data_IF_314955672427
#
_entry.id   IF_314955672427
#
_cell.length_a   1.000
_cell.length_b   1.000
_cell.length_c   1.000
_cell.angle_alpha   90.00
_cell.angle_beta   90.00
_cell.angle_gamma   90.00
#
_symmetry.space_group_name_H-M   'P 1'
#
loop_
_entity.id
_entity.type
_entity.pdbx_description
1 polymer ?
#
# COMPACT_ATOMS: atom_id res chain seq x y z
N UNK A 1 16.42 -95.54 55.44
CA UNK A 1 15.93 -95.85 54.51
C UNK A 1 16.34 -94.88 53.14
N UNK A 2 16.34 -94.78 52.36
CA UNK A 2 17.65 -93.94 51.63
C UNK A 2 16.81 -92.53 50.86
N UNK A 3 17.59 -91.63 51.06
CA UNK A 3 16.74 -90.09 50.87
C UNK A 3 17.84 -89.75 49.38
N UNK A 4 17.68 -89.57 48.47
CA UNK A 4 18.05 -88.68 46.94
C UNK A 4 18.24 -87.40 47.33
N UNK A 5 19.35 -87.17 47.36
CA UNK A 5 19.74 -85.80 47.11
C UNK A 5 19.96 -85.32 45.23
N UNK A 6 19.19 -84.49 45.64
CA UNK A 6 19.05 -83.52 44.28
C UNK A 6 19.72 -82.11 44.12
N UNK A 7 21.37 -82.14 43.63
CA UNK A 7 22.03 -81.17 43.46
C UNK A 7 21.17 -80.30 41.81
N UNK A 8 20.92 -78.76 41.94
CA UNK A 8 20.75 -78.16 41.02
C UNK A 8 22.02 -77.58 39.90
N UNK A 9 21.73 -77.67 38.87
CA UNK A 9 23.04 -77.09 37.89
C UNK A 9 22.42 -76.16 37.73
N UNK A 10 24.02 -75.39 37.41
CA UNK A 10 24.11 -73.74 37.36
C UNK A 10 24.10 -73.49 35.87
N UNK A 11 23.16 -73.20 35.44
CA UNK A 11 23.41 -72.35 33.65
C UNK A 11 23.69 -70.86 34.01
N UNK A 12 25.25 -71.15 33.54
CA UNK A 12 25.97 -69.65 33.03
C UNK A 12 25.03 -69.25 31.69
N UNK A 13 24.38 -68.02 31.80
CA UNK A 13 23.72 -67.48 30.41
C UNK A 13 24.66 -65.93 30.49
N UNK A 14 25.51 -65.74 29.48
CA UNK A 14 26.54 -64.83 29.18
C UNK A 14 25.72 -64.10 28.39
N UNK A 15 25.48 -62.82 29.25
CA UNK A 15 25.05 -61.93 28.47
C UNK A 15 25.89 -60.98 27.75
N UNK A 16 25.97 -60.86 26.26
CA UNK A 16 26.47 -60.07 25.54
C UNK A 16 26.44 -58.84 25.48
N UNK A 17 26.98 -57.55 26.44
CA UNK A 17 26.26 -56.28 26.11
C UNK A 17 27.05 -55.91 24.98
N UNK A 18 25.82 -55.51 23.84
CA UNK A 18 26.79 -54.99 22.97
C UNK A 18 26.67 -53.21 23.10
N UNK A 19 27.65 -52.65 23.80
CA UNK A 19 28.44 -51.50 23.60
C UNK A 19 28.43 -50.43 22.40
N UNK A 20 26.52 -50.08 22.56
CA UNK A 20 26.66 -49.21 20.92
C UNK A 20 27.14 -48.00 21.17
N UNK A 21 28.26 -47.02 20.62
CA UNK A 21 28.61 -45.95 20.82
C UNK A 21 27.55 -45.14 20.80
N UNK A 22 27.00 -44.09 22.00
CA UNK A 22 26.12 -42.95 22.05
C UNK A 22 26.83 -42.40 21.48
N UNK A 23 26.75 -41.46 19.92
CA UNK A 23 27.36 -40.14 19.25
C UNK A 23 26.68 -39.59 20.07
N UNK A 24 27.79 -38.70 20.59
CA UNK A 24 26.99 -37.33 21.35
C UNK A 24 26.25 -36.77 19.92
N UNK A 25 25.17 -36.05 20.18
CA UNK A 25 24.96 -34.89 19.30
C UNK A 25 25.80 -33.77 19.86
N UNK A 26 26.93 -33.61 18.87
CA UNK A 26 27.36 -32.15 19.21
C UNK A 26 26.41 -30.86 19.05
N UNK A 27 25.94 -30.60 20.06
CA UNK A 27 25.24 -29.03 20.15
C UNK A 27 26.02 -28.29 19.56
N UNK A 28 25.93 -28.09 18.08
CA UNK A 28 26.40 -26.72 17.85
C UNK A 28 25.89 -26.18 18.51
N UNK A 29 26.51 -24.97 19.62
CA UNK A 29 26.32 -23.69 20.22
C UNK A 29 26.70 -22.75 19.19
N UNK A 30 25.59 -22.76 18.51
CA UNK A 30 25.00 -21.49 18.16
C UNK A 30 25.64 -20.08 18.47
N UNK A 31 26.67 -19.53 18.11
CA UNK A 31 27.07 -18.50 18.45
C UNK A 31 26.05 -17.42 18.41
N UNK A 32 26.26 -16.65 18.74
CA UNK A 32 25.14 -15.63 18.92
C UNK A 32 24.93 -14.78 17.81
N UNK A 33 24.17 -14.94 17.04
CA UNK A 33 24.02 -14.10 16.06
C UNK A 33 24.40 -12.80 16.20
N UNK A 34 25.38 -11.86 15.87
CA UNK A 34 25.27 -10.55 15.84
C UNK A 34 24.54 -9.62 15.17
N UNK A 35 23.39 -9.43 15.17
CA UNK A 35 22.43 -8.49 14.99
C UNK A 35 23.04 -7.22 14.28
N UNK A 36 22.57 -7.24 13.53
CA UNK A 36 22.65 -5.25 12.46
C UNK A 36 21.71 -4.66 12.08
N UNK A 37 22.18 -3.26 12.37
CA UNK A 37 20.93 -2.01 12.21
C UNK A 37 21.48 -1.72 10.99
N UNK A 38 20.73 -0.91 10.66
CA UNK A 38 21.03 0.59 9.72
C UNK A 38 22.36 1.09 10.37
N UNK A 39 23.07 1.73 9.11
CA UNK A 39 23.96 2.75 9.34
C UNK A 39 23.39 3.91 9.96
N UNK A 40 24.25 4.64 11.36
CA UNK A 40 24.30 6.27 10.87
C UNK A 40 24.66 6.85 10.05
N UNK A 41 24.14 7.81 9.79
CA UNK A 41 25.13 8.82 9.19
C UNK A 41 24.64 10.38 9.74
N UNK A 42 25.52 11.44 9.86
CA UNK A 42 25.85 12.60 9.71
C UNK A 42 25.07 13.45 8.92
N UNK A 43 24.51 14.08 8.66
CA UNK A 43 24.13 15.36 8.01
C UNK A 43 25.68 16.42 7.98
N UNK A 44 26.43 16.29 8.40
CA UNK A 44 27.90 16.71 8.37
C UNK A 44 28.67 15.76 7.67
N UNK A 45 28.50 14.52 7.43
CA UNK A 45 29.79 13.19 7.20
C UNK A 45 29.80 13.58 5.60
N UNK A 46 28.54 14.16 4.96
CA UNK A 46 28.58 14.10 3.49
C UNK A 46 28.15 13.03 2.63
N UNK A 47 27.81 12.71 0.99
CA UNK A 47 27.23 11.91 0.83
C UNK A 47 27.80 10.97 0.25
N UNK A 48 28.68 10.27 0.81
CA UNK A 48 29.42 9.38 -0.14
C UNK A 48 29.00 7.87 0.38
N UNK A 49 28.60 7.21 -0.71
CA UNK A 49 28.05 5.90 -1.19
C UNK A 49 28.37 5.18 0.12
N UNK A 50 28.13 4.12 0.88
CA UNK A 50 28.09 2.97 0.99
C UNK A 50 26.89 2.14 1.33
N UNK A 51 26.87 0.75 1.07
CA UNK A 51 25.79 0.12 1.07
C UNK A 51 25.85 -0.97 1.57
N UNK A 52 25.17 -1.37 2.63
CA UNK A 52 24.58 -2.34 3.62
C UNK A 52 23.42 -3.38 3.15
N UNK A 53 23.78 -4.53 2.89
CA UNK A 53 22.72 -5.57 2.65
C UNK A 53 22.56 -6.49 3.55
N UNK A 54 20.83 -6.32 4.48
CA UNK A 54 20.83 -6.92 5.69
C UNK A 54 20.02 -7.59 5.25
N UNK A 55 19.90 -8.91 5.93
CA UNK A 55 19.04 -9.83 5.25
C UNK A 55 18.50 -10.46 6.58
N UNK A 56 17.04 -10.90 6.55
CA UNK A 56 15.68 -10.98 7.20
C UNK A 56 15.37 -12.18 6.78
N UNK A 57 15.24 -13.49 7.26
CA UNK A 57 14.30 -14.74 6.79
C UNK A 57 13.46 -14.92 8.19
N UNK A 58 12.78 -16.36 7.94
CA UNK A 58 11.90 -16.89 8.97
C UNK A 58 12.73 -17.42 10.10
N UNK A 59 14.07 -17.79 9.85
CA UNK A 59 15.13 -18.18 10.57
C UNK A 59 15.59 -17.05 11.67
N UNK A 60 15.43 -16.00 11.42
CA UNK A 60 16.20 -14.45 12.00
C UNK A 60 15.20 -13.47 12.03
N UNK A 61 13.48 -13.44 11.91
CA UNK A 61 13.03 -12.51 11.55
C UNK A 61 13.37 -11.06 12.34
N UNK A 62 13.39 -11.26 13.55
CA UNK A 62 13.97 -9.87 14.22
C UNK A 62 15.27 -8.90 14.13
N UNK A 63 16.35 -9.80 13.71
CA UNK A 63 17.54 -9.57 13.37
C UNK A 63 18.37 -9.61 12.46
N UNK A 64 18.84 -8.63 11.65
CA UNK A 64 19.40 -8.40 10.69
C UNK A 64 20.61 -9.30 10.39
N UNK A 65 20.93 -10.08 9.24
CA UNK A 65 22.27 -10.62 8.72
C UNK A 65 22.68 -10.01 7.70
N UNK A 66 24.30 -8.88 8.44
CA UNK A 66 24.58 -8.15 7.68
C UNK A 66 25.40 -9.45 6.32
N UNK A 67 25.11 -8.64 5.00
CA UNK A 67 26.01 -9.46 3.76
C UNK A 67 26.90 -8.76 3.43
N UNK A 68 28.36 -9.33 3.35
CA UNK A 68 29.41 -8.43 2.52
C UNK A 68 29.09 -8.59 1.09
N UNK A 69 28.49 -7.60 0.33
CA UNK A 69 28.36 -8.46 -0.66
C UNK A 69 29.74 -8.29 -1.97
N UNK A 70 31.18 -7.81 -1.37
CA UNK A 70 32.35 -7.49 -2.15
C UNK A 70 33.01 -9.38 -1.52
N UNK A 71 32.34 -9.84 -0.54
CA UNK A 71 32.97 -11.07 -0.74
C UNK A 71 32.04 -12.49 -0.87
N UNK A 72 32.85 -13.23 -1.57
CA UNK A 72 32.86 -14.38 -2.66
C UNK A 72 32.13 -15.11 -1.84
N UNK A 73 30.96 -15.73 -1.47
CA UNK A 73 29.96 -16.56 -1.16
C UNK A 73 29.36 -16.21 0.35
N UNK A 74 29.54 -15.24 0.20
CA UNK A 74 28.42 -14.46 1.75
C UNK A 74 27.29 -14.96 2.10
N UNK A 75 26.55 -14.82 0.62
CA UNK A 75 24.99 -14.80 0.45
C UNK A 75 24.70 -16.66 1.10
N UNK A 76 25.98 -17.49 0.29
CA UNK A 76 25.51 -18.99 0.75
C UNK A 76 26.29 -19.10 1.57
N UNK A 77 26.90 -18.43 2.58
CA UNK A 77 26.75 -18.77 4.18
C UNK A 77 26.06 -18.44 4.93
N UNK A 78 24.98 -17.44 4.43
CA UNK A 78 23.88 -16.52 5.02
C UNK A 78 22.30 -17.87 5.11
N UNK A 79 21.53 -17.16 6.17
CA UNK A 79 19.95 -17.62 6.61
C UNK A 79 19.50 -17.88 5.11
N UNK A 80 20.35 -17.25 4.04
CA UNK A 80 19.95 -17.17 2.65
C UNK A 80 18.68 -18.19 2.38
N UNK A 81 17.55 -18.25 1.66
CA UNK A 81 17.17 -19.84 1.66
C UNK A 81 16.50 -18.83 -0.15
N UNK A 82 17.11 -19.74 -1.46
CA UNK A 82 16.58 -19.77 -2.84
C UNK A 82 15.71 -20.11 -3.39
N UNK A 83 14.82 -20.87 -2.35
CA UNK A 83 13.17 -21.39 -2.91
C UNK A 83 12.47 -20.35 -2.52
N UNK A 84 12.95 -19.34 -1.53
CA UNK A 84 11.67 -18.40 -0.91
C UNK A 84 11.82 -17.30 -2.09
N UNK A 85 10.71 -16.74 -2.16
CA UNK A 85 10.44 -15.62 -2.76
C UNK A 85 11.56 -13.92 -2.35
N UNK A 86 12.06 -13.10 -2.58
CA UNK A 86 13.12 -12.38 -1.99
C UNK A 86 12.49 -11.00 -2.23
N UNK A 87 11.97 -10.19 -1.32
CA UNK A 87 11.77 -8.91 -1.22
C UNK A 87 12.96 -7.74 -0.73
N UNK A 88 12.93 -7.32 -1.66
CA UNK A 88 14.31 -6.11 -1.46
C UNK A 88 13.52 -4.76 -1.37
N UNK A 89 13.94 -4.19 0.09
CA UNK A 89 13.39 -2.83 0.42
C UNK A 89 14.14 -2.08 0.10
N UNK A 90 14.23 -0.47 -0.30
CA UNK A 90 14.78 0.36 -0.92
C UNK A 90 14.09 1.54 -0.13
N UNK A 91 15.06 1.96 0.93
CA UNK A 91 14.32 3.51 1.24
C UNK A 91 15.05 4.71 0.44
N UNK A 92 14.38 5.97 0.85
CA UNK A 92 14.62 7.10 -0.20
C UNK A 92 15.84 7.90 0.46
N UNK A 93 15.48 9.42 0.16
CA UNK A 93 16.38 10.26 1.25
C UNK A 93 16.03 10.19 2.87
N UNK A 94 16.92 10.33 2.98
CA UNK A 94 16.96 10.82 5.03
C UNK A 94 18.06 11.98 5.20
N UNK A 95 16.65 12.79 5.76
CA UNK A 95 17.15 14.11 6.44
C UNK A 95 17.99 14.01 7.25
N UNK A 96 17.39 13.35 8.54
CA UNK A 96 18.23 13.21 9.58
C UNK A 96 19.33 11.86 9.63
N UNK A 97 19.53 11.30 8.92
CA UNK A 97 20.30 10.38 8.76
C UNK A 97 20.40 8.62 9.68
N UNK A 98 18.62 8.74 9.62
CA UNK A 98 18.44 7.85 11.14
C UNK A 98 17.82 6.58 10.00
N UNK A 99 17.51 5.51 10.77
CA UNK A 99 16.95 4.04 10.79
C UNK A 99 15.27 4.70 10.35
N UNK A 100 14.92 4.75 8.89
CA UNK A 100 13.26 4.75 8.88
C UNK A 100 12.25 3.95 9.99
N UNK A 101 11.51 5.07 10.51
CA UNK A 101 10.94 4.06 11.40
C UNK A 101 9.37 3.22 11.03
N UNK A 102 9.72 3.33 9.84
CA UNK A 102 8.14 2.04 8.66
C UNK A 102 9.16 0.73 8.39
N UNK A 103 10.51 1.07 9.06
CA UNK A 103 11.37 0.01 8.32
C UNK A 103 11.03 -1.62 9.18
N UNK A 104 10.78 -1.48 10.35
CA UNK A 104 10.58 -3.05 11.15
C UNK A 104 9.20 -2.81 10.68
N UNK A 105 8.42 -2.25 11.10
CA UNK A 105 7.29 -2.29 11.13
C UNK A 105 6.54 -3.02 9.14
N UNK A 106 7.80 -2.44 7.93
CA UNK A 106 7.22 -2.96 6.85
C UNK A 106 7.85 -4.82 7.00
N UNK A 107 8.80 -5.16 7.64
CA UNK A 107 9.60 -6.48 7.49
C UNK A 107 8.61 -7.36 8.18
N UNK A 108 8.23 -6.79 9.41
CA UNK A 108 7.25 -7.80 9.90
C UNK A 108 5.68 -7.59 9.59
N UNK A 109 5.47 -7.23 8.93
CA UNK A 109 3.91 -7.18 7.85
C UNK A 109 4.45 -8.36 7.33
N UNK A 110 5.75 -8.30 6.11
CA UNK A 110 5.83 -9.29 5.53
C UNK A 110 6.30 -10.73 6.04
N UNK A 111 6.83 -10.87 7.16
CA UNK A 111 6.45 -11.99 7.61
C UNK A 111 5.31 -12.61 7.91
N UNK A 112 4.22 -11.58 8.72
CA UNK A 112 3.16 -12.17 9.10
C UNK A 112 2.49 -12.64 8.27
N UNK A 113 2.69 -12.39 6.94
CA UNK A 113 1.57 -12.83 5.47
C UNK A 113 2.16 -14.11 4.84
N UNK A 114 3.80 -14.46 4.64
CA UNK A 114 4.24 -15.16 4.11
C UNK A 114 5.62 -15.68 4.65
N UNK A 115 6.09 -16.54 4.01
CA UNK A 115 7.55 -17.28 4.29
C UNK A 115 8.15 -16.64 3.12
N UNK A 116 9.58 -15.89 3.39
CA UNK A 116 10.40 -14.54 2.04
C UNK A 116 11.73 -14.17 2.86
N UNK A 117 12.51 -14.47 2.07
CA UNK A 117 13.56 -13.48 2.64
C UNK A 117 13.26 -12.31 2.20
N UNK A 118 13.87 -11.27 3.25
CA UNK A 118 13.45 -9.48 2.79
C UNK A 118 15.20 -9.39 2.98
N UNK A 119 15.57 -8.48 2.27
CA UNK A 119 16.56 -7.91 2.20
C UNK A 119 16.46 -6.54 2.04
N UNK A 120 16.83 -6.01 3.35
CA UNK A 120 17.01 -4.18 3.37
C UNK A 120 17.80 -3.82 3.04
N UNK A 121 18.20 -2.67 1.84
CA UNK A 121 19.73 -1.85 1.39
C UNK A 121 19.29 -0.60 1.96
N UNK A 122 20.69 -0.62 3.28
CA UNK A 122 20.83 0.42 3.97
C UNK A 122 21.69 1.17 3.02
N UNK A 123 21.51 2.51 2.64
CA UNK A 123 22.69 2.93 1.87
C UNK A 123 22.49 4.73 2.65
N UNK A 124 21.82 4.21 3.92
CA UNK A 124 22.47 5.81 4.80
C UNK A 124 23.23 6.99 4.65
N UNK A 125 24.29 6.31 4.40
CA UNK A 125 25.63 7.69 4.19
C UNK A 125 25.63 8.27 2.77
N UNK A 126 24.73 7.31 1.81
CA UNK A 126 24.70 7.93 0.60
C UNK A 126 23.21 8.52 0.62
N UNK A 127 22.41 9.22 1.46
CA UNK A 127 21.04 8.90 0.93
C UNK A 127 20.87 10.50 2.04
N UNK A 128 22.04 10.65 2.59
CA UNK A 128 21.62 12.12 3.76
C UNK A 128 22.26 12.95 3.26
N UNK A 129 22.23 14.12 3.94
CA UNK A 129 22.98 15.29 3.87
C UNK A 129 22.30 16.16 2.53
N UNK A 130 22.33 16.26 1.64
CA UNK A 130 22.30 16.46 0.27
C UNK A 130 21.80 16.03 -0.56
N UNK A 131 20.22 16.28 -0.81
CA UNK A 131 19.65 15.55 -1.61
C UNK A 131 19.82 15.05 -3.39
N UNK A 132 20.55 16.44 -3.64
CA UNK A 132 21.26 16.42 -5.24
C UNK A 132 22.28 15.26 -5.06
N UNK A 133 22.93 15.27 -4.15
CA UNK A 133 24.19 14.08 -4.36
C UNK A 133 23.29 12.56 -4.11
N UNK A 134 21.92 12.84 -3.37
CA UNK A 134 21.52 11.43 -3.11
C UNK A 134 21.12 10.68 -4.31
N UNK A 135 20.76 11.65 -5.47
CA UNK A 135 20.16 11.32 -6.83
C UNK A 135 21.47 11.07 -7.68
N UNK A 136 21.96 11.79 -7.34
CA UNK A 136 23.91 11.13 -8.02
C UNK A 136 24.03 10.15 -7.71
N UNK A 137 23.77 9.54 -6.43
CA UNK A 137 24.24 8.14 -6.75
C UNK A 137 23.00 6.98 -6.60
N UNK A 138 22.06 7.36 -7.38
CA UNK A 138 21.33 6.16 -7.32
C UNK A 138 21.57 4.92 -8.91
N UNK A 139 22.35 5.45 -9.71
CA UNK A 139 22.56 4.65 -10.37
C UNK A 139 24.08 3.78 -10.22
N UNK A 140 25.03 3.99 -9.22
CA UNK A 140 25.85 3.40 -8.59
C UNK A 140 25.35 2.61 -7.21
N UNK A 141 24.08 3.05 -6.72
CA UNK A 141 23.48 2.19 -5.51
C UNK A 141 22.62 0.96 -6.76
N UNK A 142 21.99 1.21 -8.01
CA UNK A 142 21.46 0.33 -8.64
C UNK A 142 22.23 -0.67 -9.16
N UNK A 143 23.40 -0.81 -9.47
CA UNK A 143 24.61 -1.06 -9.63
C UNK A 143 24.98 -1.87 -9.07
N UNK A 144 25.06 -1.82 -7.78
CA UNK A 144 25.70 -2.43 -6.64
C UNK A 144 24.35 -3.28 -5.96
N UNK A 145 23.05 -3.05 -6.36
CA UNK A 145 21.88 -4.06 -5.94
C UNK A 145 21.88 -5.31 -7.04
N UNK A 146 22.50 -4.51 -7.93
CA UNK A 146 21.96 -5.60 -9.74
C UNK A 146 22.98 -6.49 -9.42
N UNK A 147 24.27 -6.11 -8.64
CA UNK A 147 25.75 -7.10 -8.54
C UNK A 147 25.30 -8.36 -7.43
N UNK A 148 24.18 -7.55 -6.23
CA UNK A 148 24.20 -8.50 -5.46
C UNK A 148 22.45 -9.13 -5.53
N UNK A 149 21.86 -9.09 -6.76
CA UNK A 149 20.82 -9.64 -7.05
C UNK A 149 21.47 -10.83 -7.26
N UNK A 150 22.50 -11.09 -8.97
CA UNK A 150 22.87 -11.62 -9.65
C UNK A 150 23.96 -12.72 -8.35
N UNK A 151 24.08 -12.59 -7.21
CA UNK A 151 24.55 -13.20 -6.20
C UNK A 151 23.52 -14.22 -5.78
N UNK A 152 22.03 -13.76 -5.97
CA UNK A 152 20.97 -14.41 -5.53
C UNK A 152 20.08 -15.03 -6.67
N UNK A 153 20.29 -14.81 -7.73
CA UNK A 153 20.36 -15.98 -8.64
C UNK A 153 21.28 -16.96 -8.88
N UNK A 154 22.81 -17.08 -8.80
CA UNK A 154 23.61 -17.86 -9.32
C UNK A 154 23.44 -18.72 -7.72
N UNK A 155 22.77 -18.92 -6.65
CA UNK A 155 22.72 -19.44 -5.60
C UNK A 155 20.89 -20.32 -6.28
N UNK A 156 20.55 -20.01 -6.67
CA UNK A 156 19.66 -20.54 -7.62
C UNK A 156 18.20 -20.14 -7.55
N UNK A 157 17.75 -18.73 -6.38
CA UNK A 157 16.90 -17.68 -7.15
C UNK A 157 16.42 -17.40 -8.26
N UNK A 158 15.20 -17.11 -9.05
CA UNK A 158 14.38 -16.89 -10.56
C UNK A 158 14.62 -15.16 -10.06
N UNK A 159 14.53 -14.49 -11.48
CA UNK A 159 14.49 -13.09 -11.38
C UNK A 159 12.66 -12.45 -11.37
N UNK A 160 12.29 -13.25 -11.89
CA UNK A 160 10.83 -13.85 -11.68
C UNK A 160 10.24 -13.97 -9.78
N UNK A 161 10.83 -14.24 -9.25
CA UNK A 161 11.04 -14.29 -7.41
C UNK A 161 11.53 -13.11 -6.73
N UNK A 162 11.86 -12.27 -7.64
CA UNK A 162 12.75 -10.65 -6.76
C UNK A 162 11.26 -10.14 -7.14
N UNK A 163 11.34 -9.33 -5.63
CA UNK A 163 10.45 -7.88 -5.64
C UNK A 163 10.89 -6.52 -5.38
N UNK A 164 11.32 -5.77 -5.57
CA UNK A 164 11.62 -4.50 -4.98
C UNK A 164 10.57 -3.73 -4.96
N UNK A 165 10.62 -3.42 -2.99
CA UNK A 165 9.77 -2.49 -2.28
C UNK A 165 10.43 -1.21 -2.21
N UNK A 166 10.31 0.11 -3.14
CA UNK A 166 11.34 0.98 -2.91
C UNK A 166 10.41 2.53 -3.04
N UNK A 167 10.90 3.23 -1.57
CA UNK A 167 10.24 4.46 -1.35
C UNK A 167 11.12 5.53 -2.10
N UNK A 168 9.97 6.87 -2.12
CA UNK A 168 11.28 7.71 -2.57
C UNK A 168 11.98 7.65 -4.26
N UNK A 169 13.30 8.01 -3.40
CA UNK A 169 14.02 7.77 -4.30
C UNK A 169 14.79 6.32 -4.67
N UNK A 170 14.15 5.13 -3.36
CA UNK A 170 14.24 4.23 -3.42
C UNK A 170 13.53 3.37 -4.69
N UNK A 171 12.42 4.19 -5.00
CA UNK A 171 11.60 3.81 -6.27
C UNK A 171 12.41 3.63 -7.30
N UNK A 172 13.24 4.57 -7.92
CA UNK A 172 13.86 4.81 -9.36
C UNK A 172 15.18 3.89 -8.93
N UNK A 173 16.04 4.07 -8.15
CA UNK A 173 16.78 2.31 -7.84
C UNK A 173 16.58 1.06 -8.15
N UNK A 174 15.28 1.38 -8.11
CA UNK A 174 14.16 -0.40 -8.65
C UNK A 174 14.10 0.22 -9.58
N UNK A 175 13.54 0.89 -10.61
CA UNK A 175 13.53 1.32 -12.10
C UNK A 175 15.12 1.06 -12.70
N UNK A 176 16.43 1.48 -11.95
CA UNK A 176 17.49 1.19 -12.83
C UNK A 176 18.09 -0.34 -12.79
N UNK A 177 17.82 -0.53 -11.26
CA UNK A 177 17.73 -2.39 -11.23
C UNK A 177 17.31 -3.14 -12.08
N UNK A 178 15.73 -2.95 -12.24
CA UNK A 178 15.05 -3.20 -13.65
C UNK A 178 15.50 -3.29 -14.64
N UNK A 179 15.73 -2.20 -15.16
CA UNK A 179 16.19 -2.05 -16.78
C UNK A 179 17.75 -2.94 -16.63
N UNK A 180 19.15 -2.73 -15.38
CA UNK A 180 20.05 -4.11 -15.68
C UNK A 180 19.22 -5.31 -15.84
N UNK A 181 18.25 -6.07 -15.56
CA UNK A 181 17.72 -6.99 -15.73
C UNK A 181 16.58 -7.11 -17.19
N UNK A 182 16.47 -6.11 -17.73
CA UNK A 182 15.76 -6.24 -19.00
C UNK A 182 13.90 -6.13 -18.70
N UNK A 183 13.73 -5.46 -17.40
CA UNK A 183 12.30 -5.98 -17.04
C UNK A 183 11.67 -7.30 -16.80
N UNK A 184 12.77 -7.94 -16.44
CA UNK A 184 12.49 -9.54 -15.97
C UNK A 184 12.12 -9.86 -14.52
N UNK A 185 12.20 -9.20 -13.68
CA UNK A 185 12.02 -9.18 -12.54
C UNK A 185 10.70 -9.15 -12.21
N UNK A 186 10.07 -10.03 -10.79
CA UNK A 186 9.07 -10.33 -10.81
C UNK A 186 8.20 -8.67 -10.50
N UNK A 187 8.63 -8.08 -9.60
CA UNK A 187 7.60 -6.98 -9.26
C UNK A 187 8.50 -5.45 -9.10
N UNK A 188 8.04 -4.73 -9.22
CA UNK A 188 8.67 -3.33 -8.39
C UNK A 188 7.51 -2.61 -7.67
N UNK A 189 7.45 -2.09 -6.38
CA UNK A 189 6.47 -1.71 -6.22
C UNK A 189 6.83 -0.17 -5.76
N UNK A 190 6.31 0.83 -6.29
CA UNK A 190 7.02 2.28 -5.89
C UNK A 190 6.21 2.42 -5.25
N UNK A 191 6.70 3.40 -3.47
CA UNK A 191 6.42 4.19 -2.44
C UNK A 191 5.87 5.36 -2.57
N UNK A 192 5.61 6.11 -3.39
CA UNK A 192 5.06 7.53 -3.70
C UNK A 192 6.67 7.93 -4.36
N UNK A 193 6.77 7.34 -5.10
CA UNK A 193 8.22 7.99 -6.62
C UNK A 193 8.64 9.30 -6.31
N UNK A 194 9.95 9.60 -5.95
CA UNK A 194 10.27 11.03 -5.82
C UNK A 194 10.38 11.70 -7.22
N UNK A 195 9.85 12.99 -7.10
CA UNK A 195 9.50 14.17 -8.63
C UNK A 195 10.63 14.66 -8.81
N UNK A 196 11.41 15.20 -8.02
CA UNK A 196 12.33 16.04 -8.33
C UNK A 196 13.44 15.26 -8.68
N UNK A 197 14.04 15.80 -10.33
CA UNK A 197 14.71 15.43 -11.25
C UNK A 197 14.16 14.08 -12.21
N UNK A 198 12.98 13.79 -11.55
CA UNK A 198 12.63 12.24 -12.09
C UNK A 198 11.64 12.52 -12.87
N UNK A 199 10.51 13.88 -12.60
CA UNK A 199 9.27 13.72 -13.64
C UNK A 199 9.77 14.17 -15.51
N UNK A 200 10.85 14.53 -15.54
CA UNK A 200 11.55 15.12 -16.58
C UNK A 200 12.44 14.08 -17.52
N UNK A 201 12.55 13.18 -16.23
CA UNK A 201 13.81 11.90 -16.86
C UNK A 201 13.15 10.94 -17.83
N UNK A 202 14.31 10.47 -19.00
CA UNK A 202 13.37 9.30 -19.30
C UNK A 202 12.93 7.80 -18.70
N UNK A 203 12.81 7.54 -19.50
CA UNK A 203 11.93 5.95 -18.85
C UNK A 203 13.46 4.83 -18.56
N UNK A 204 14.52 5.29 -18.84
CA UNK A 204 15.95 4.45 -18.44
C UNK A 204 16.36 5.15 -17.31
N UNK A 205 16.13 6.31 -16.43
CA UNK A 205 16.55 7.27 -15.93
C UNK A 205 15.26 7.24 -14.08
N UNK A 206 14.16 6.47 -14.66
CA UNK A 206 13.26 6.64 -13.82
C UNK A 206 12.53 5.48 -13.66
N UNK A 207 12.09 5.11 -12.65
CA UNK A 207 10.90 3.72 -12.23
C UNK A 207 9.99 4.09 -13.90
N UNK A 208 9.78 3.09 -14.38
CA UNK A 208 8.14 3.06 -15.69
C UNK A 208 7.91 1.38 -15.58
N UNK A 209 7.10 1.38 -16.05
CA UNK A 209 6.17 0.00 -16.35
C UNK A 209 6.92 -1.08 -17.06
N UNK A 210 8.21 -0.73 -18.17
CA UNK A 210 8.91 -1.63 -18.74
C UNK A 210 10.47 -2.16 -17.75
N UNK A 211 10.43 -1.83 -16.90
CA UNK A 211 11.08 -2.29 -15.69
C UNK A 211 11.55 -3.93 -14.91
N UNK A 212 10.02 -4.24 -14.47
CA UNK A 212 9.54 -5.14 -14.24
C UNK A 212 8.44 -6.02 -14.48
N UNK A 213 8.13 -7.30 -14.43
CA UNK A 213 6.88 -8.13 -15.23
C UNK A 213 5.57 -7.68 -14.55
N UNK A 214 5.72 -6.78 -13.46
CA UNK A 214 5.18 -5.82 -12.96
C UNK A 214 5.60 -4.88 -12.46
N UNK A 215 5.01 -3.48 -12.54
CA UNK A 215 5.52 -2.19 -11.77
C UNK A 215 4.03 -1.45 -11.67
N UNK A 216 3.51 -1.22 -9.92
CA UNK A 216 2.73 -0.74 -9.20
C UNK A 216 3.32 0.69 -8.82
N UNK A 217 2.76 1.49 -8.36
CA UNK A 217 3.03 3.08 -8.02
C UNK A 217 1.88 3.68 -6.81
N UNK A 218 2.09 4.02 -5.89
CA UNK A 218 1.33 4.53 -5.12
C UNK A 218 1.57 6.00 -4.52
N UNK A 219 0.68 6.78 -5.03
CA UNK A 219 0.88 8.03 -5.46
C UNK A 219 0.03 9.04 -3.90
N UNK A 220 0.93 9.50 -3.29
CA UNK A 220 0.24 10.03 -2.00
C UNK A 220 0.65 11.88 -1.42
N UNK A 221 1.68 12.38 -2.33
CA UNK A 221 2.29 13.55 -2.46
C UNK A 221 2.47 14.17 -3.63
N UNK A 222 1.74 13.35 -4.54
CA UNK A 222 2.36 13.86 -6.15
C UNK A 222 2.74 16.10 -6.36
N UNK A 223 1.97 16.53 -5.49
CA UNK A 223 1.87 18.02 -5.62
C UNK A 223 2.84 18.21 -4.89
N UNK A 224 4.10 17.40 -3.80
CA UNK A 224 5.21 18.45 -3.33
C UNK A 224 6.33 17.09 -3.70
N UNK A 225 6.67 16.06 -2.62
CA UNK A 225 8.05 15.19 -2.95
C UNK A 225 7.46 14.32 -4.08
N UNK A 226 6.41 14.10 -4.26
CA UNK A 226 6.05 12.84 -4.89
C UNK A 226 6.11 12.96 -6.54
N UNK A 227 5.88 12.03 -7.43
CA UNK A 227 6.14 12.34 -8.95
C UNK A 227 4.46 11.78 -9.06
N UNK A 228 4.15 13.17 -10.11
CA UNK A 228 2.43 13.13 -10.57
C UNK A 228 2.47 12.62 -11.50
N UNK A 229 3.03 12.10 -12.48
CA UNK A 229 3.32 11.16 -13.73
C UNK A 229 2.87 9.70 -13.37
N UNK A 230 2.11 8.96 -14.41
CA UNK A 230 2.40 7.49 -13.85
C UNK A 230 3.37 6.37 -14.23
N UNK A 231 4.11 5.65 -13.29
CA UNK A 231 5.25 5.71 -13.75
C UNK A 231 5.10 3.88 -13.35
N UNK A 232 4.26 3.53 -13.49
CA UNK A 232 3.80 1.72 -13.24
C UNK A 232 2.88 1.60 -14.23
N UNK A 233 2.28 -0.45 -14.05
CA UNK A 233 1.53 -0.58 -15.03
C UNK A 233 0.04 -0.29 -14.27
N UNK A 234 0.10 0.24 -12.69
CA UNK A 234 -1.28 0.49 -11.87
C UNK A 234 -0.67 1.62 -11.41
N UNK A 235 -1.13 2.65 -11.47
CA UNK A 235 -0.54 3.65 -10.54
C UNK A 235 -2.16 4.20 -9.57
N UNK A 236 -1.61 4.46 -8.41
CA UNK A 236 -3.25 4.04 -7.25
C UNK A 236 -2.64 5.78 -7.07
N UNK A 237 -3.16 6.39 -7.20
CA UNK A 237 -3.81 7.91 -6.22
C UNK A 237 -4.84 8.13 -5.46
N UNK A 238 -3.90 8.17 -4.35
CA UNK A 238 -4.70 8.11 -3.18
C UNK A 238 -5.31 8.91 -2.78
N UNK A 239 -6.27 9.53 -2.45
CA UNK A 239 -7.31 10.33 -1.95
C UNK A 239 -6.84 11.90 -3.34
N UNK A 240 -6.62 11.70 -4.60
CA UNK A 240 -6.39 12.40 -5.50
C UNK A 240 -4.79 12.56 -5.81
N UNK A 241 -3.76 11.60 -4.55
CA UNK A 241 -2.24 11.46 -4.65
C UNK A 241 -1.53 12.95 -3.90
N UNK A 242 -2.57 13.53 -3.37
CA UNK A 242 -2.37 14.80 -2.05
C UNK A 242 -1.87 14.67 -1.07
N UNK A 243 -2.86 15.97 -0.90
CA UNK A 243 -3.01 15.66 1.20
C UNK A 243 -3.83 14.59 1.28
N UNK A 244 -3.04 13.66 2.58
CA UNK A 244 -3.65 12.62 3.14
C UNK A 244 -4.31 13.06 4.21
N UNK A 245 -5.63 12.53 4.68
CA UNK A 245 -6.72 12.60 5.84
C UNK A 245 -5.78 12.27 7.35
N UNK A 246 -5.31 13.30 8.37
CA UNK A 246 -5.06 12.60 9.27
C UNK A 246 -3.85 13.16 9.16
N UNK A 247 -2.81 14.01 8.43
CA UNK A 247 -2.00 14.54 7.96
C UNK A 247 -1.46 15.58 8.62
N UNK A 248 -0.75 16.42 9.09
CA UNK A 248 -1.01 17.67 10.03
C UNK A 248 -1.08 18.99 9.12
N UNK A 249 -1.34 20.25 9.24
CA UNK A 249 -1.61 21.22 8.90
C UNK A 249 -0.10 21.98 8.52
N UNK A 250 0.01 22.75 7.70
CA UNK A 250 0.96 23.38 7.79
C UNK A 250 1.48 23.91 8.70
N UNK A 251 1.47 24.28 10.25
CA UNK A 251 1.95 24.89 11.26
C UNK A 251 2.33 23.79 11.79
N UNK A 252 3.06 22.72 12.01
CA UNK A 252 3.92 21.37 11.84
C UNK A 252 4.64 21.53 10.70
N UNK A 253 5.46 22.07 10.14
CA UNK A 253 5.88 22.20 8.61
C UNK A 253 7.05 21.06 8.76
N UNK A 254 7.55 20.05 9.43
CA UNK A 254 8.68 19.29 8.95
C UNK A 254 7.46 17.89 9.04
N UNK A 255 6.63 17.64 10.37
CA UNK A 255 5.34 16.73 9.90
C UNK A 255 4.79 16.67 8.84
N UNK A 256 4.39 17.93 8.57
CA UNK A 256 3.74 18.28 7.38
C UNK A 256 4.45 17.71 5.85
N UNK A 257 5.41 18.28 6.09
CA UNK A 257 6.39 17.83 4.16
C UNK A 257 6.18 16.50 4.26
N UNK A 258 6.82 15.56 5.64
CA UNK A 258 6.80 14.31 5.68
C UNK A 258 5.61 13.35 5.42
N UNK A 259 4.42 13.78 5.89
CA UNK A 259 2.93 13.12 6.59
C UNK A 259 3.02 12.57 5.24
N UNK A 260 2.63 13.58 4.45
CA UNK A 260 1.94 12.53 3.20
C UNK A 260 2.37 12.03 2.13
N UNK A 261 3.93 12.29 2.04
CA UNK A 261 4.98 11.59 1.60
C UNK A 261 5.42 9.73 2.01
N UNK A 262 5.43 9.83 3.63
CA UNK A 262 5.14 8.72 3.77
C UNK A 262 4.16 7.75 3.76
N UNK A 263 2.79 8.73 3.85
CA UNK A 263 1.46 7.81 3.84
C UNK A 263 1.55 6.47 3.07
N UNK A 264 2.49 6.60 1.48
CA UNK A 264 2.37 4.80 0.91
C UNK A 264 2.76 4.43 1.46
N UNK A 265 4.22 4.08 1.93
CA UNK A 265 4.22 2.91 3.07
C UNK A 265 3.40 2.34 3.74
N UNK A 266 2.75 3.56 4.82
CA UNK A 266 1.86 2.78 5.98
C UNK A 266 0.38 1.96 5.15
N UNK A 267 0.19 2.84 4.03
CA UNK A 267 -0.74 2.46 3.30
C UNK A 267 -0.62 1.03 2.68
N UNK A 268 1.11 0.65 2.24
CA UNK A 268 1.14 -0.65 2.09
C UNK A 268 1.15 -1.23 3.29
N UNK A 269 2.12 -1.02 4.05
CA UNK A 269 2.01 -1.90 5.55
C UNK A 269 0.78 -2.29 5.96
N UNK A 270 -0.45 -1.48 5.73
CA UNK A 270 -1.76 -1.83 5.89
C UNK A 270 -2.33 -2.45 5.59
N UNK A 271 -1.96 -2.65 4.09
CA UNK A 271 -2.70 -3.34 3.04
C UNK A 271 -2.29 -5.11 3.55
N UNK A 272 -0.64 -5.34 4.21
CA UNK A 272 -0.79 -6.66 4.40
C UNK A 272 -1.45 -7.55 5.59
N UNK A 273 -1.40 -6.18 6.79
CA UNK A 273 -2.14 -6.40 7.91
C UNK A 273 -3.16 -6.69 7.80
N UNK A 274 -4.11 -6.49 7.21
CA UNK A 274 -5.67 -6.15 7.35
C UNK A 274 -6.25 -6.45 6.11
N UNK A 275 -7.55 -7.38 6.32
CA UNK A 275 -8.55 -7.95 5.25
C UNK A 275 -9.04 -6.61 4.67
N UNK A 276 -9.33 -5.82 5.32
CA UNK A 276 -9.61 -4.63 4.20
C UNK A 276 -9.10 -4.06 3.06
N UNK A 277 -9.81 -4.69 1.80
CA UNK A 277 -8.99 -4.10 0.53
C UNK A 277 -8.87 -2.52 0.04
N UNK A 278 -7.81 -2.01 0.06
CA UNK A 278 -7.58 -0.71 -0.81
C UNK A 278 -7.34 -0.95 -1.87
N UNK A 279 -8.94 -0.75 -2.87
CA UNK A 279 -9.19 -1.16 -4.17
C UNK A 279 -9.04 0.37 -4.51
N UNK A 280 -8.60 0.53 -5.76
CA UNK A 280 -8.44 1.20 -6.86
C UNK A 280 -9.36 1.35 -7.78
N UNK A 281 -10.32 2.16 -7.99
CA UNK A 281 -11.47 2.52 -9.08
C UNK A 281 -10.46 3.04 -10.20
N UNK A 282 -10.79 2.23 -11.54
CA UNK A 282 -10.14 3.05 -13.36
C UNK A 282 -11.26 4.27 -13.18
N UNK A 283 -10.45 5.39 -13.71
CA UNK A 283 -10.61 6.77 -13.79
C UNK A 283 -9.66 7.63 -14.62
N UNK A 284 -10.39 8.48 -15.54
CA UNK A 284 -9.57 9.48 -16.27
C UNK A 284 -9.35 10.72 -14.94
N UNK A 285 -9.95 10.93 -13.61
CA UNK A 285 -9.27 11.65 -12.61
C UNK A 285 -9.83 11.52 -11.33
N UNK A 286 -9.12 12.29 -10.55
CA UNK A 286 -10.04 11.92 -9.37
C UNK A 286 -11.24 12.95 -8.92
N UNK A 287 -10.95 13.98 -9.95
CA UNK A 287 -12.56 14.88 -9.69
C UNK A 287 -13.28 14.05 -10.67
N UNK A 288 -13.54 12.90 -11.67
CA UNK A 288 -14.30 12.18 -12.22
C UNK A 288 -14.78 11.14 -11.17
N UNK A 289 -14.13 10.43 -10.73
CA UNK A 289 -13.68 9.60 -9.77
C UNK A 289 -15.20 9.79 -8.93
N UNK A 290 -14.60 10.90 -7.87
CA UNK A 290 -15.17 11.54 -6.52
C UNK A 290 -17.03 12.38 -7.33
N UNK A 291 -17.09 12.37 -8.67
CA UNK A 291 -18.26 13.23 -9.07
C UNK A 291 -19.06 11.92 -9.49
N UNK A 292 -19.15 10.44 -9.01
CA UNK A 292 -19.43 9.47 -9.31
C UNK A 292 -19.64 8.97 -10.68
N UNK A 293 -18.66 9.26 -11.39
CA UNK A 293 -18.24 8.96 -12.85
C UNK A 293 -17.83 7.78 -13.46
N UNK A 294 -17.20 6.58 -12.28
CA UNK A 294 -16.37 5.68 -12.06
C UNK A 294 -16.47 4.83 -11.52
N UNK A 295 -18.06 3.82 -11.53
CA UNK A 295 -18.80 3.64 -10.66
C UNK A 295 -18.69 1.90 -10.90
N UNK A 296 -17.67 1.51 -11.77
CA UNK A 296 -17.28 -0.34 -11.31
C UNK A 296 -15.68 -0.03 -12.15
N UNK A 297 -15.16 -1.32 -12.27
CA UNK A 297 -14.20 -1.94 -12.48
C UNK A 297 -13.52 -2.13 -14.06
N UNK A 298 -14.56 -2.21 -14.58
CA UNK A 298 -14.56 -2.03 -16.20
C UNK A 298 -14.50 -0.61 -17.03
N UNK A 299 -13.51 -1.22 -17.38
CA UNK A 299 -12.85 0.09 -18.28
C UNK A 299 -11.92 -0.59 -19.61
N UNK A 300 -12.36 0.50 -20.43
CA UNK A 300 -10.99 -0.15 -21.70
C UNK A 300 -9.60 -0.59 -21.46
N UNK A 301 -9.30 -0.26 -20.01
CA UNK A 301 -7.93 -0.68 -19.83
C UNK A 301 -8.38 -1.77 -18.68
N UNK A 302 -9.24 -2.17 -17.64
CA UNK A 302 -8.91 -3.02 -17.16
C UNK A 302 -10.51 -3.56 -16.48
N UNK A 303 -10.28 -4.73 -16.36
CA UNK A 303 -12.18 -5.76 -15.57
C UNK A 303 -11.93 -6.01 -14.70
N UNK A 304 -11.18 -5.76 -13.51
CA UNK A 304 -11.38 -5.71 -12.29
C UNK A 304 -10.69 -4.51 -11.66
N UNK A 305 -11.03 -4.18 -10.43
CA UNK A 305 -10.54 -3.31 -9.54
C UNK A 305 -9.09 -3.63 -9.00
N UNK A 306 -7.86 -3.13 -9.33
CA UNK A 306 -6.73 -3.44 -8.59
C UNK A 306 -6.99 -3.12 -7.30
N UNK A 307 -5.84 -3.96 -6.33
CA UNK A 307 -6.12 -3.98 -4.94
C UNK A 307 -4.32 -3.60 -4.51
N UNK A 308 -4.42 -2.59 -3.61
CA UNK A 308 -2.82 -2.31 -3.02
C UNK A 308 -2.25 -3.73 -2.45
N UNK A 309 -1.12 -4.49 -2.55
CA UNK A 309 -0.53 -5.37 -1.56
C UNK A 309 -0.47 -6.21 -2.12
N UNK A 310 -0.16 -7.65 -1.87
CA UNK A 310 0.72 -8.96 -2.14
C UNK A 310 -0.17 -9.80 -3.38
N UNK A 311 -1.18 -9.38 -3.76
CA UNK A 311 -1.54 -9.88 -4.92
C UNK A 311 -1.23 -10.36 -6.33
N UNK A 312 -0.86 -11.20 -6.91
CA UNK A 312 -0.14 -11.04 -8.47
C UNK A 312 -0.69 -10.10 -9.02
N UNK A 313 0.07 -9.13 -9.05
CA UNK A 313 -0.34 -8.19 -10.69
C UNK A 313 -1.68 -7.12 -10.13
N UNK A 314 -1.48 -7.22 -8.93
CA UNK A 314 -2.87 -5.91 -8.24
C UNK A 314 -4.22 -7.64 -8.03
N UNK A 315 -4.08 -8.30 -8.27
CA UNK A 315 -5.55 -8.79 -9.02
C UNK A 315 -5.87 -8.69 -10.21
N UNK A 316 -5.10 -8.29 -10.93
CA UNK A 316 -5.27 -7.98 -12.78
C UNK A 316 -5.11 -8.90 -13.41
N UNK A 317 -5.51 -9.41 -14.16
CA UNK A 317 -5.45 -10.24 -15.79
C UNK A 317 -4.19 -10.00 -16.21
N UNK A 318 -3.29 -10.45 -16.38
CA UNK A 318 -2.17 -10.55 -16.87
C UNK A 318 -1.99 -9.72 -18.76
N UNK A 319 -3.02 -10.02 -19.36
CA UNK A 319 -3.68 -9.17 -20.78
C UNK A 319 -3.91 -8.02 -20.55
N UNK A 320 -4.52 -7.24 -19.02
CA UNK A 320 -4.85 -6.27 -19.47
C UNK A 320 -3.94 -5.26 -18.75
N UNK A 321 -2.45 -5.18 -18.53
CA UNK A 321 -1.81 -4.77 -18.52
C UNK A 321 -0.52 -4.23 -19.39
N UNK A 322 -1.13 -4.65 -20.80
CA UNK A 322 -0.55 -3.49 -21.54
C UNK A 322 -0.71 -2.19 -21.70
N UNK A 323 -1.36 -1.81 -21.03
CA UNK A 323 -1.48 0.02 -21.05
C UNK A 323 -1.30 0.17 -19.39
N UNK A 324 -1.20 1.50 -19.47
CA UNK A 324 -0.87 2.26 -17.81
C UNK A 324 -2.36 2.56 -17.38
N UNK A 325 -2.92 2.14 -16.03
CA UNK A 325 -4.07 2.12 -15.45
C UNK A 325 -3.60 3.10 -14.33
N UNK A 326 -4.31 4.54 -14.53
CA UNK A 326 -4.53 4.78 -12.99
C UNK A 326 -6.05 4.80 -12.41
N UNK A 327 -5.94 4.27 -11.14
CA UNK A 327 -6.41 4.46 -10.35
C UNK A 327 -7.19 4.98 -8.76
N UNK A 328 -8.22 5.47 -8.92
CA UNK A 328 -8.13 6.16 -7.69
C UNK A 328 -8.92 5.46 -6.25
N UNK A 329 -8.70 6.41 -4.99
CA UNK A 329 -9.22 5.60 -4.36
C UNK A 329 -9.39 6.66 -3.00
N UNK A 330 -10.57 6.64 -1.89
CA UNK A 330 -10.28 7.18 -0.41
C UNK A 330 -9.96 6.37 0.52
N UNK A 331 -9.63 7.28 1.80
CA UNK A 331 -8.91 6.28 2.70
C UNK A 331 -9.21 6.88 4.04
N UNK A 332 -9.05 6.61 5.35
CA UNK A 332 -9.44 7.43 6.28
C UNK A 332 -8.38 7.82 6.65
N UNK A 333 -8.47 8.85 8.34
CA UNK A 333 -7.45 9.55 8.22
C UNK A 333 -5.99 8.59 9.49
N UNK A 334 -6.30 7.03 9.71
CA UNK A 334 -5.81 6.25 10.97
C UNK A 334 -6.05 5.21 9.90
N UNK A 335 -4.68 4.06 10.66
CA UNK A 335 -4.90 3.08 10.57
C UNK A 335 -6.11 2.48 10.56
N UNK A 336 -6.46 1.11 10.08
CA UNK A 336 -6.31 0.27 8.69
C UNK A 336 -6.24 0.67 7.64
N UNK A 337 -6.62 2.36 7.30
CA UNK A 337 -6.69 3.38 6.38
C UNK A 337 -8.29 3.17 5.44
N UNK A 338 -8.56 1.56 5.73
CA UNK A 338 -9.18 1.53 4.30
C UNK A 338 -10.99 1.72 4.42
N UNK A 339 -11.37 1.94 3.67
CA UNK A 339 -12.80 2.54 3.42
C UNK A 339 -13.58 1.77 2.27
N UNK A 340 -15.02 1.32 2.60
CA UNK A 340 -16.04 1.01 1.28
C UNK A 340 -16.18 2.69 0.63
N UNK A 341 -16.51 2.39 -0.50
CA UNK A 341 -17.03 3.47 -1.56
C UNK A 341 -18.75 3.17 -1.81
N UNK A 342 -19.07 4.33 -1.76
CA UNK A 342 -20.79 4.31 -2.21
C UNK A 342 -20.66 5.02 -3.20
N UNK A 343 -21.42 4.68 -4.37
CA UNK A 343 -22.02 6.18 -5.45
C UNK A 343 -23.31 6.70 -4.53
N UNK A 344 -23.57 8.18 -4.42
CA UNK A 344 -24.93 8.57 -4.36
C UNK A 344 -25.23 9.38 -4.89
N UNK A 345 -26.41 9.52 -5.36
CA UNK A 345 -27.12 10.26 -6.18
C UNK A 345 -28.77 10.83 -5.79
N UNK A 346 -28.74 11.75 -6.36
CA UNK A 346 -30.15 12.51 -5.91
C UNK A 346 -30.41 13.05 -6.82
N UNK A 347 -31.45 12.82 -7.36
CA UNK A 347 -32.70 13.32 -8.97
C UNK A 347 -33.43 14.30 -8.43
N UNK A 348 -33.51 15.31 -9.11
CA UNK A 348 -34.53 16.52 -8.85
C UNK A 348 -35.69 16.13 -9.50
N UNK A 349 -37.16 16.52 -9.02
CA UNK A 349 -38.59 16.01 -9.68
C UNK A 349 -38.26 17.12 -11.22
N UNK A 350 -37.74 18.43 -10.85
CA UNK A 350 -37.94 19.96 -11.21
C UNK A 350 -36.73 20.32 -11.51
N UNK A 351 -35.92 20.50 -12.51
CA UNK A 351 -34.31 21.47 -12.84
C UNK A 351 -34.47 23.06 -12.08
N UNK A 352 -33.45 23.71 -11.45
CA UNK A 352 -33.77 24.67 -10.79
C UNK A 352 -32.79 25.77 -11.94
N UNK A 353 -33.52 26.72 -12.00
CA UNK A 353 -32.39 28.03 -12.83
C UNK A 353 -31.01 28.43 -11.97
N UNK A 354 -30.65 27.96 -10.80
CA UNK A 354 -29.49 27.50 -9.87
C UNK A 354 -28.46 26.74 -9.71
N UNK A 355 -27.14 26.52 -9.26
CA UNK A 355 -26.96 25.47 -8.86
C UNK A 355 -27.71 24.78 -7.53
N UNK A 356 -27.85 23.77 -7.36
CA UNK A 356 -28.15 23.22 -5.84
C UNK A 356 -26.81 22.32 -5.60
N UNK A 357 -26.51 22.47 -3.70
CA UNK A 357 -25.95 21.70 -3.27
C UNK A 357 -26.33 21.52 -2.36
N UNK A 358 -26.47 19.65 -2.09
CA UNK A 358 -26.79 18.38 -0.97
C UNK A 358 -25.74 18.11 -0.17
N UNK A 359 -26.18 18.29 1.07
CA UNK A 359 -24.62 17.48 2.35
C UNK A 359 -25.05 16.22 2.32
N UNK A 360 -24.95 14.96 1.95
CA UNK A 360 -25.37 13.89 1.94
C UNK A 360 -24.29 13.31 3.55
N UNK A 361 -24.66 12.74 4.00
CA UNK A 361 -24.06 12.07 5.48
C UNK A 361 -24.94 10.41 5.95
N UNK A 362 -23.77 10.01 5.68
CA UNK A 362 -24.13 7.95 6.49
C UNK A 362 -23.62 8.13 7.74
N UNK A 363 -24.53 8.08 8.41
CA UNK A 363 -24.69 7.71 10.04
C UNK A 363 -24.08 6.10 10.20
N UNK A 364 -23.02 5.35 10.06
CA UNK A 364 -22.74 4.25 11.02
C UNK A 364 -22.82 3.82 12.66
N UNK A 365 -22.49 2.93 13.26
CA UNK A 365 -22.35 2.80 14.67
C UNK A 365 -21.83 3.50 15.11
N UNK A 366 -19.87 4.11 14.51
CA UNK A 366 -18.72 4.87 15.44
C UNK A 366 -19.01 6.27 14.50
N UNK A 367 -18.79 6.15 12.94
CA UNK A 367 -18.43 7.19 12.52
C UNK A 367 -19.55 7.72 11.95
N UNK A 368 -19.33 9.56 11.34
CA UNK A 368 -20.23 9.87 10.13
C UNK A 368 -18.81 10.19 9.62
N UNK A 369 -19.64 9.88 7.89
CA UNK A 369 -19.13 10.16 6.76
C UNK A 369 -19.80 11.28 5.85
N UNK A 370 -19.99 12.25 5.51
CA UNK A 370 -20.26 13.29 4.28
C UNK A 370 -19.70 13.31 3.17
N UNK A 371 -20.61 13.97 2.51
CA UNK A 371 -19.90 14.42 1.09
C UNK A 371 -21.24 15.63 0.80
N UNK A 372 -20.43 16.78 0.17
CA UNK A 372 -21.17 17.92 -0.91
C UNK A 372 -21.64 17.54 -2.31
N UNK A 373 -22.94 17.03 -2.81
CA UNK A 373 -22.98 16.93 -4.38
C UNK A 373 -23.28 18.38 -4.48
N UNK A 374 -23.12 18.67 -6.03
CA UNK A 374 -23.79 19.64 -6.91
C UNK A 374 -24.81 19.16 -7.90
N UNK A 375 -25.63 19.99 -8.01
CA UNK A 375 -26.92 19.51 -9.24
C UNK A 375 -26.34 20.79 -10.04
N UNK A 376 -25.91 20.96 -10.95
CA UNK A 376 -26.16 22.15 -11.81
C UNK A 376 -27.07 22.98 -12.26
N UNK A 377 -26.85 24.14 -12.45
CA UNK A 377 -28.05 25.31 -13.17
C UNK A 377 -28.49 23.99 -14.36
N UNK A 378 -29.75 24.09 -13.99
CA UNK A 378 -30.75 23.39 -15.34
C UNK A 378 -30.54 21.83 -15.30
N UNK A 379 -29.72 21.45 -14.73
CA UNK A 379 -29.50 19.88 -14.53
C UNK A 379 -30.59 19.46 -13.46
N UNK A 380 -30.45 18.19 -13.10
CA UNK A 380 -31.55 17.10 -12.89
C UNK A 380 -30.69 16.20 -11.65
N UNK A 381 -30.03 15.74 -12.13
CA UNK A 381 -28.92 15.09 -11.27
C UNK A 381 -27.47 15.80 -10.86
N UNK A 382 -27.40 15.12 -9.47
CA UNK A 382 -26.69 15.35 -8.67
C UNK A 382 -25.64 14.11 -8.37
N UNK A 383 -24.47 13.80 -8.54
CA UNK A 383 -23.84 12.66 -8.16
C UNK A 383 -22.36 12.63 -7.18
N UNK A 384 -21.97 11.72 -6.32
CA UNK A 384 -20.69 11.80 -5.87
C UNK A 384 -20.62 10.32 -4.85
N UNK A 385 -18.85 10.52 -4.70
CA UNK A 385 -18.64 9.05 -4.21
C UNK A 385 -18.28 9.48 -2.74
N UNK A 386 -19.06 8.60 -1.95
CA UNK A 386 -18.80 8.85 -0.14
C UNK A 386 -17.97 7.47 0.14
N UNK A 387 -17.11 7.84 1.09
CA UNK A 387 -15.96 6.88 1.90
C UNK A 387 -16.75 6.30 3.07
N UNK A 388 -16.80 5.66 3.41
CA UNK A 388 -17.06 4.72 4.92
C UNK A 388 -16.38 3.82 5.72
N UNK A 389 -16.88 3.51 6.89
CA UNK A 389 -15.77 2.46 7.41
C UNK A 389 -16.54 1.11 7.61
N UNK A 390 -17.85 1.29 7.21
CA UNK A 390 -18.35 0.03 7.32
C UNK A 390 -19.16 -0.41 6.08
N UNK A 391 -19.32 -1.69 5.72
CA UNK A 391 -20.05 -1.84 4.28
C UNK A 391 -21.48 -1.26 4.36
N UNK A 392 -22.23 -0.64 3.21
CA UNK A 392 -23.65 -0.08 3.10
C UNK A 392 -24.52 -0.31 3.73
N UNK A 393 -24.45 -1.85 3.61
CA UNK A 393 -25.73 -2.62 4.47
C UNK A 393 -25.28 -2.37 5.57
N UNK A 394 -24.58 -2.08 6.79
CA UNK A 394 -24.10 -1.72 8.33
C UNK A 394 -24.19 -0.32 8.23
N UNK A 395 -24.89 0.53 7.18
CA UNK A 395 -25.27 1.55 7.64
C UNK A 395 -26.67 2.24 8.17
N UNK A 396 -26.95 2.09 9.19
CA UNK A 396 -28.41 2.82 9.57
C UNK A 396 -29.15 4.10 8.74
N UNK A 397 -28.41 5.31 8.80
CA UNK A 397 -29.18 6.08 8.67
C UNK A 397 -28.17 6.87 7.57
N UNK A 398 -29.14 7.53 6.49
CA UNK A 398 -29.00 8.82 5.72
C UNK A 398 -29.34 10.05 6.25
N UNK A 399 -28.62 10.93 6.50
CA UNK A 399 -29.31 12.47 6.31
C UNK A 399 -28.49 13.31 5.27
N UNK A 400 -29.42 13.86 4.88
CA UNK A 400 -29.78 14.80 3.19
C UNK A 400 -29.92 16.35 3.98
N UNK A 401 -28.97 17.09 3.57
CA UNK A 401 -29.46 18.59 4.22
C UNK A 401 -29.33 19.76 3.06
N UNK A 402 -30.64 20.30 2.79
CA UNK A 402 -30.18 21.31 1.30
C UNK A 402 -29.32 22.30 1.98
N UNK A 403 -28.43 23.12 1.52
CA UNK A 403 -27.42 23.85 1.64
C UNK A 403 -28.00 25.33 1.57
N UNK A 404 -28.03 26.37 2.38
CA UNK A 404 -28.55 27.49 1.54
C UNK A 404 -27.38 28.28 0.89
N UNK A 405 -27.92 28.95 0.40
CA UNK A 405 -27.13 29.98 -0.92
C UNK A 405 -26.07 30.69 0.34
N UNK A 406 -25.32 30.94 -0.22
CA UNK A 406 -24.17 32.36 -0.04
C UNK A 406 -25.02 33.92 0.63
N UNK A 407 -25.26 34.08 1.69
CA UNK A 407 -26.45 34.96 1.95
C UNK A 407 -25.35 36.38 1.66
N UNK A 408 -24.66 36.55 1.23
CA UNK A 408 -24.00 37.99 0.02
C UNK A 408 -25.72 39.05 -0.51
N UNK A 409 -26.41 38.57 -0.74
CA UNK A 409 -27.52 38.89 -1.75
C UNK A 409 -28.78 38.84 -1.58
N UNK A 410 -29.06 38.43 0.00
CA UNK A 410 -30.53 38.29 0.95
C UNK A 410 -30.80 38.94 1.93
N UNK A 411 -30.17 40.44 2.25
CA UNK A 411 -30.48 41.29 3.13
C UNK A 411 -32.01 42.47 2.64
N UNK A 412 -32.42 41.98 1.70
CA UNK A 412 -33.90 41.99 1.36
C UNK A 412 -34.92 41.65 0.71
N UNK A 413 -34.70 39.59 1.10
CA UNK A 413 -35.72 39.30 1.21
C UNK A 413 -36.24 38.78 2.20
N UNK A 414 -37.82 38.38 2.24
CA UNK A 414 -38.29 37.51 2.83
C UNK A 414 -37.54 36.48 3.35
N UNK A 415 -37.83 35.89 4.31
CA UNK A 415 -37.60 34.37 4.73
C UNK A 415 -38.80 33.21 4.01
N UNK A 416 -38.25 33.23 3.03
CA UNK A 416 -39.04 32.05 2.18
C UNK A 416 -37.90 30.81 2.55
N UNK A 417 -38.24 30.19 3.57
CA UNK A 417 -37.41 28.69 3.10
C UNK A 417 -37.58 28.18 1.82
N UNK A 418 -36.33 27.87 0.96
CA UNK A 418 -36.01 27.55 -0.20
C UNK A 418 -36.46 25.52 0.17
N UNK A 419 -36.85 25.04 -0.64
CA UNK A 419 -37.44 23.88 -0.61
C UNK A 419 -37.54 23.18 -1.97
N UNK A 420 -36.94 21.63 -2.36
CA UNK A 420 -36.77 20.79 -3.30
C UNK A 420 -37.29 19.84 -3.12
N UNK A 421 -37.58 18.95 -4.10
CA UNK A 421 -38.29 17.53 -4.30
C UNK A 421 -37.46 16.74 -5.25
N UNK A 422 -37.08 15.60 -5.14
CA UNK A 422 -36.32 14.71 -5.32
C UNK A 422 -36.47 13.19 -4.70
N UNK A 423 -35.56 12.82 -5.41
CA UNK A 423 -35.49 10.71 -5.24
C UNK A 423 -34.24 10.80 -4.92
N UNK A 424 -33.61 10.62 -3.77
CA UNK A 424 -32.20 9.58 -3.21
C UNK A 424 -31.81 8.50 -3.54
N UNK A 425 -30.71 8.23 -4.25
CA UNK A 425 -30.19 6.85 -4.61
C UNK A 425 -28.72 6.17 -4.29
N UNK A 426 -28.49 5.06 -3.67
CA UNK A 426 -27.09 4.75 -3.46
C UNK A 426 -26.82 3.38 -3.82
N UNK A 427 -25.21 2.98 -3.85
CA UNK A 427 -25.09 1.83 -4.29
C UNK A 427 -23.57 1.49 -3.58
N UNK A 428 -22.90 0.29 -3.13
CA UNK A 428 -21.71 0.33 -2.83
C UNK A 428 -20.64 -0.21 -4.40
N UNK A 429 -20.00 0.38 -4.11
CA UNK A 429 -18.82 0.31 -5.42
C UNK A 429 -17.92 -1.21 -5.02
N UNK A 430 -17.67 -1.71 -6.08
CA UNK A 430 -17.69 -1.57 -7.05
C UNK A 430 -19.16 -1.99 -7.33
N UNK A 431 -19.73 -0.94 -8.23
CA UNK A 431 -21.56 -1.08 -9.10
C UNK A 431 -21.67 -2.70 -9.51
N UNK A 432 -22.57 -3.14 -9.19
CA UNK A 432 -22.66 -4.20 -9.87
C UNK A 432 -23.14 -4.21 -10.81
N UNK A 433 -22.82 -5.73 -11.86
CA UNK A 433 -23.11 -5.70 -13.15
C UNK A 433 -25.01 -5.56 -13.85
N UNK A 434 -25.54 -5.15 -12.65
CA UNK A 434 -27.22 -4.87 -12.67
C UNK A 434 -27.35 -3.55 -13.11
N UNK A 435 -26.68 -2.29 -12.63
CA UNK A 435 -26.80 -1.34 -12.90
C UNK A 435 -27.65 -0.68 -11.22
N UNK A 436 -28.56 -1.26 -10.90
CA UNK A 436 -29.35 -1.34 -9.90
C UNK A 436 -29.22 -0.59 -8.75
N UNK A 437 -28.97 0.70 -8.26
CA UNK A 437 -28.97 1.20 -7.23
C UNK A 437 -30.04 0.90 -6.73
N UNK A 438 -29.71 1.30 -5.34
CA UNK A 438 -30.84 1.39 -4.12
C UNK A 438 -31.48 2.72 -3.96
N UNK A 439 -32.86 3.09 -4.12
CA UNK A 439 -33.34 4.28 -3.95
C UNK A 439 -34.60 3.82 -2.95
N UNK A 440 -34.96 5.07 -2.60
CA UNK A 440 -35.60 5.13 -1.40
C UNK A 440 -37.16 5.51 -2.31
N UNK A 441 -37.92 4.52 -1.81
CA UNK A 441 -39.41 4.12 -2.40
C UNK A 441 -40.18 5.79 -2.70
N UNK A 442 -40.02 6.40 -1.62
CA UNK A 442 -40.70 7.98 -1.76
C UNK A 442 -39.87 9.13 -2.48
N UNK A 443 -40.46 10.06 -3.13
CA UNK A 443 -39.98 11.57 -3.27
C UNK A 443 -40.00 11.93 -1.87
N UNK A 444 -38.75 12.53 -1.85
CA UNK A 444 -38.12 13.68 -0.41
C UNK A 444 -38.35 15.44 -0.93
N UNK A 445 -39.22 15.86 -0.02
CA UNK A 445 -39.05 17.16 0.46
C UNK A 445 -37.92 17.34 1.30
N UNK A 446 -36.78 18.37 0.40
CA UNK A 446 -35.90 18.78 1.26
C UNK A 446 -35.72 20.61 1.67
N UNK A 447 -35.77 20.68 2.91
CA UNK A 447 -36.11 22.18 2.67
C UNK A 447 -34.69 22.86 3.47
N UNK A 448 -34.62 24.28 3.02
CA UNK A 448 -32.99 24.84 3.47
C UNK A 448 -32.86 24.56 4.79
N UNK A 449 -31.80 23.92 5.08
CA UNK A 449 -30.90 23.68 6.78
C UNK A 449 -31.38 22.81 7.65
N UNK A 450 -32.67 22.56 6.70
CA UNK A 450 -33.01 21.30 7.64
C UNK A 450 -32.89 20.07 7.35
N UNK A 451 -32.29 19.09 8.63
CA UNK A 451 -31.66 17.96 8.02
C UNK A 451 -33.08 16.65 7.45
N UNK A 452 -32.87 16.27 6.83
CA UNK A 452 -34.27 15.30 6.68
C UNK A 452 -33.19 13.67 6.84
N UNK A 453 -33.70 12.75 7.69
CA UNK A 453 -32.98 11.62 7.73
C UNK A 453 -34.04 10.60 7.59
N UNK A 454 -33.22 9.61 7.28
CA UNK A 454 -33.94 8.42 6.92
C UNK A 454 -33.19 7.23 6.84
N UNK A 455 -33.80 6.11 7.66
CA UNK A 455 -33.33 5.02 7.85
C UNK A 455 -32.94 4.13 6.68
N UNK A 456 -31.81 3.84 6.54
CA UNK A 456 -31.44 2.62 5.60
C UNK A 456 -31.55 1.35 5.38
N UNK A 457 -32.75 0.66 4.79
CA UNK A 457 -32.54 -1.10 5.12
C UNK A 457 -32.20 -1.61 4.11
N UNK A 458 -31.00 -1.52 3.94
CA UNK A 458 -29.84 -1.95 3.18
C UNK A 458 -29.61 -3.60 3.47
N UNK A 459 -30.13 -4.70 2.40
CA UNK A 459 -30.17 -6.00 2.61
C UNK A 459 -28.03 -6.13 2.45
N UNK A 460 -27.42 -6.84 3.33
CA UNK A 460 -26.03 -7.30 3.04
C UNK A 460 -25.78 -8.70 2.37
#
# INVERSE_FOLDING_TARGET
MAAREWAPRALAAAVFLLLCPARAAEDEVLEPSICFDFQSSSIFGGTKLNVHFLLYTPKNPDCGQLIDANTTDAVGKSNFNATLDTKIIIHGFSVMGTKPSWADPLIQALFRVMDVNVVVVDWMSGSTAKYISAVDNITSLGLQVTAFIRQLLALGSRESSIHIIGASLGAHVGGVVGNFFGGKLGRITGLDPAAYKFTKASAEERLDPGDALFVDAIHTDADNFGIQIPVGHIDYYINGGKDQPGCPSPRDFYKYLICDHTRAIYLYISSLEHPCPLMGFPCSSYQNFTAGNCLDCSSDLLQSCPRIGLLERGGVPKEELSRQAQVFLMTTTAAPYCVHHSVVEFQLLHPRSTSTYIEIAFRGEVNRSFIQIKIPKHGQVGRGVIPHDVPLCRIHTVVLTLQARSRIISLWRSVNTDAIEGRFCTEQLPAQASGKMFCLSQNLTLTENLPYTHDLATAC
#
